data_IF_277145883304
#
_entry.id   IF_277145883304
#
_cell.length_a   1.000
_cell.length_b   1.000
_cell.length_c   1.000
_cell.angle_alpha   90.00
_cell.angle_beta   90.00
_cell.angle_gamma   90.00
#
_symmetry.space_group_name_H-M   'P 1'
#
loop_
_entity.id
_entity.type
_entity.pdbx_description
1 polymer ?
#
# COMPACT_ATOMS: atom_id res chain seq x y z
N UNK A 1 3.65 8.33 3.98
CA UNK A 1 2.37 7.85 4.11
C UNK A 1 1.58 9.40 3.67
N UNK A 2 1.75 10.33 3.79
CA UNK A 2 0.87 11.72 3.35
C UNK A 2 1.03 11.99 1.75
N UNK A 3 1.79 11.91 1.59
CA UNK A 3 1.90 12.52 -0.01
C UNK A 3 1.79 11.27 -1.26
N UNK A 4 2.01 9.72 -0.62
CA UNK A 4 2.28 9.00 -1.34
C UNK A 4 1.26 8.92 -2.60
N UNK A 5 -0.05 8.99 -2.40
CA UNK A 5 -1.11 9.43 -3.44
C UNK A 5 -0.77 10.66 -4.06
N UNK A 6 -0.21 11.75 -4.08
CA UNK A 6 -0.43 13.30 -4.41
C UNK A 6 -0.40 12.90 -6.12
N UNK A 7 0.75 11.89 -6.80
CA UNK A 7 0.10 11.95 -8.39
C UNK A 7 -0.98 11.81 -9.15
N UNK A 8 -2.31 11.21 -7.90
CA UNK A 8 -3.15 10.67 -8.38
C UNK A 8 -4.27 12.24 -9.24
N UNK A 9 -4.14 13.61 -8.58
CA UNK A 9 -4.20 14.36 -9.08
C UNK A 9 -3.69 14.73 -10.38
N UNK A 10 -2.63 14.30 -11.20
CA UNK A 10 -1.93 14.59 -12.48
C UNK A 10 -2.39 13.11 -13.18
N UNK A 11 -2.79 12.26 -12.83
CA UNK A 11 -2.90 10.86 -13.97
C UNK A 11 -2.78 9.73 -12.57
N UNK A 12 -3.70 8.41 -13.23
CA UNK A 12 -4.12 7.47 -12.16
C UNK A 12 -2.19 6.03 -13.20
N UNK A 13 -1.92 6.64 -13.93
CA UNK A 13 -0.76 5.74 -14.36
C UNK A 13 0.53 6.41 -14.15
N UNK A 14 1.01 5.57 -13.62
CA UNK A 14 2.95 6.00 -12.75
C UNK A 14 2.44 6.59 -11.21
N UNK A 15 1.20 7.05 -11.03
CA UNK A 15 0.60 8.15 -10.17
C UNK A 15 2.21 8.27 -9.14
N UNK A 16 2.81 7.19 -8.16
CA UNK A 16 3.98 7.19 -7.52
C UNK A 16 5.00 8.19 -7.98
N UNK A 17 5.38 7.85 -9.06
CA UNK A 17 6.47 8.10 -10.10
C UNK A 17 6.52 9.93 -10.02
N UNK A 18 4.95 10.33 -10.32
CA UNK A 18 5.11 11.69 -10.72
C UNK A 18 4.24 12.40 -9.08
N UNK A 19 3.81 11.22 -8.04
CA UNK A 19 3.74 12.19 -6.99
C UNK A 19 4.92 12.05 -6.30
N UNK A 20 6.02 11.06 -6.78
CA UNK A 20 7.53 11.53 -5.80
C UNK A 20 8.36 13.03 -6.54
N UNK A 21 7.94 13.01 -7.44
CA UNK A 21 8.28 15.01 -8.50
C UNK A 21 7.37 15.89 -7.77
N UNK A 22 6.33 15.85 -7.53
CA UNK A 22 5.55 16.76 -6.77
C UNK A 22 5.64 16.97 -5.59
N UNK A 23 6.11 15.94 -4.66
CA UNK A 23 6.35 15.77 -3.44
C UNK A 23 7.97 16.60 -3.13
N UNK A 24 8.56 16.84 -4.32
CA UNK A 24 9.91 17.01 -3.63
C UNK A 24 10.01 18.56 -2.73
N UNK A 25 8.62 19.42 -3.95
CA UNK A 25 9.17 21.13 -3.49
C UNK A 25 8.08 21.52 -2.17
N UNK A 26 6.98 20.17 -1.80
CA UNK A 26 6.71 20.30 -0.75
C UNK A 26 7.39 19.91 0.47
N UNK A 27 8.16 18.84 0.28
CA UNK A 27 9.48 18.89 1.52
C UNK A 27 10.29 19.35 1.42
N UNK A 28 10.69 20.39 0.60
CA UNK A 28 11.68 21.45 0.46
C UNK A 28 11.15 22.77 1.46
N UNK A 29 10.27 22.91 1.23
CA UNK A 29 9.66 24.01 2.33
C UNK A 29 9.31 23.53 3.48
N UNK A 30 8.80 22.05 4.05
CA UNK A 30 9.05 21.96 4.76
C UNK A 30 9.96 21.34 6.01
N UNK A 31 11.09 20.66 5.10
CA UNK A 31 12.20 19.80 5.66
C UNK A 31 13.16 20.99 6.43
N UNK A 32 13.46 21.80 5.37
CA UNK A 32 14.11 23.22 5.64
C UNK A 32 13.58 23.50 7.36
N UNK A 33 12.53 23.93 7.43
CA UNK A 33 11.99 24.63 8.35
C UNK A 33 12.04 23.93 9.37
N UNK A 34 11.96 22.64 9.39
CA UNK A 34 11.78 21.75 10.74
C UNK A 34 13.33 21.23 10.97
N UNK A 35 14.48 20.84 10.12
CA UNK A 35 15.72 20.42 9.96
C UNK A 35 16.92 21.02 10.56
N UNK A 36 16.55 22.47 10.36
CA UNK A 36 16.94 23.50 10.20
C UNK A 36 18.73 23.02 9.50
N UNK A 37 19.61 21.71 9.86
CA UNK A 37 19.89 21.30 9.10
C UNK A 37 20.14 20.85 7.25
N UNK A 38 21.01 21.45 6.43
CA UNK A 38 20.62 21.41 5.31
C UNK A 38 20.55 19.94 4.46
N UNK A 39 21.73 19.48 4.72
CA UNK A 39 22.23 18.33 4.48
C UNK A 39 21.58 17.12 5.31
N UNK A 40 21.17 17.07 6.33
CA UNK A 40 20.36 16.26 7.02
C UNK A 40 19.01 16.14 6.16
N UNK A 41 18.66 17.40 5.73
CA UNK A 41 17.00 17.87 5.29
C UNK A 41 17.11 17.49 3.66
N UNK A 42 18.02 17.54 3.20
CA UNK A 42 18.52 16.95 1.54
C UNK A 42 18.46 15.32 1.63
N UNK A 43 18.96 14.47 2.74
CA UNK A 43 19.21 13.18 2.68
C UNK A 43 17.82 12.72 2.86
N UNK A 44 16.62 13.29 4.14
CA UNK A 44 15.59 12.85 4.29
C UNK A 44 14.95 13.17 3.22
N UNK A 45 15.08 13.55 2.67
CA UNK A 45 13.89 13.97 1.77
C UNK A 45 13.84 13.03 0.82
N UNK A 46 15.09 12.59 0.32
CA UNK A 46 15.51 11.50 -0.71
C UNK A 46 14.65 10.01 -0.12
N UNK A 47 14.87 9.46 0.63
CA UNK A 47 14.48 9.04 1.89
C UNK A 47 12.88 8.88 1.52
N UNK A 48 12.26 10.16 1.72
CA UNK A 48 10.94 10.38 1.55
C UNK A 48 10.42 9.86 0.14
N UNK A 49 11.29 10.80 -0.77
CA UNK A 49 11.02 10.24 -2.07
C UNK A 49 10.80 9.12 -2.79
N UNK A 50 12.14 8.83 -2.32
CA UNK A 50 11.75 7.07 -2.89
C UNK A 50 11.01 6.31 -1.91
N UNK A 51 10.45 6.35 -0.72
CA UNK A 51 9.31 5.56 -0.18
C UNK A 51 7.96 6.23 -0.80
N UNK A 52 7.72 6.79 -1.89
CA UNK A 52 6.63 7.60 -1.97
C UNK A 52 6.67 6.49 -3.54
N UNK A 53 7.95 6.65 -4.22
CA UNK A 53 8.07 5.81 -5.49
C UNK A 53 7.75 4.24 -5.17
N UNK A 54 8.02 4.42 -4.13
CA UNK A 54 8.49 2.76 -4.15
C UNK A 54 7.69 1.92 -3.75
N UNK A 55 6.25 2.66 -3.42
CA UNK A 55 4.43 2.09 -2.90
C UNK A 55 3.88 1.71 -4.08
N UNK A 56 4.63 1.84 -5.47
CA UNK A 56 4.50 1.48 -6.69
C UNK A 56 4.98 -0.51 -6.94
N UNK A 57 3.80 -1.04 -7.41
CA UNK A 57 3.57 -2.52 -7.23
C UNK A 57 5.01 -3.41 -7.37
N UNK A 58 5.62 -3.03 -8.57
CA UNK A 58 6.69 -3.68 -9.00
C UNK A 58 8.08 -2.94 -9.24
N UNK A 59 8.10 -1.73 -8.16
CA UNK A 59 9.63 -0.98 -7.15
C UNK A 59 9.65 -1.69 -6.48
N UNK A 60 10.90 -2.13 -5.98
CA UNK A 60 11.96 -2.43 -5.06
C UNK A 60 12.27 -1.77 -4.54
N UNK A 61 11.73 -1.99 -2.49
CA UNK A 61 12.31 -0.81 -1.46
C UNK A 61 13.55 -1.23 -1.32
N UNK A 62 14.14 -0.37 -1.19
CA UNK A 62 15.43 -0.06 -0.78
C UNK A 62 15.99 -0.06 0.93
N UNK A 63 14.96 0.49 1.79
CA UNK A 63 14.84 0.33 2.74
C UNK A 63 13.53 0.12 3.59
N UNK A 64 13.57 -0.03 4.58
CA UNK A 64 12.63 -0.70 5.85
C UNK A 64 11.19 0.35 5.72
N UNK A 65 11.74 1.69 5.78
CA UNK A 65 10.88 2.64 5.83
C UNK A 65 9.67 2.75 4.99
N UNK A 66 10.23 2.35 3.50
CA UNK A 66 9.70 2.19 2.19
C UNK A 66 9.01 0.70 2.10
N UNK A 67 9.47 -0.11 2.86
CA UNK A 67 8.49 -1.46 2.70
C UNK A 67 7.29 -1.24 3.52
N UNK A 68 7.71 -0.65 4.92
CA UNK A 68 6.58 -0.50 5.75
C UNK A 68 5.49 0.08 4.93
N UNK A 69 5.52 1.37 4.69
CA UNK A 69 4.88 2.24 3.95
C UNK A 69 4.27 1.70 2.55
N UNK A 70 4.83 0.79 1.58
CA UNK A 70 4.28 0.41 0.66
C UNK A 70 3.44 -1.22 1.38
N UNK A 71 3.53 -2.20 2.69
CA UNK A 71 2.57 -2.69 3.08
C UNK A 71 1.43 -1.86 3.39
N UNK A 72 1.92 -1.14 4.07
CA UNK A 72 0.62 -0.49 4.65
C UNK A 72 -0.30 0.05 4.00
N UNK A 73 0.07 0.86 3.14
CA UNK A 73 -0.44 1.00 1.53
C UNK A 73 -1.37 -0.08 0.54
N UNK A 74 -0.54 -1.20 0.44
CA UNK A 74 -1.29 -2.48 0.11
C UNK A 74 -2.56 -3.14 1.22
N UNK A 75 -2.28 -3.15 2.27
CA UNK A 75 -3.44 -2.68 3.37
C UNK A 75 -5.01 -2.39 3.15
N UNK A 76 -4.81 -1.18 2.51
CA UNK A 76 -5.56 -0.12 3.20
C UNK A 76 -6.85 -0.46 1.87
N UNK A 77 -6.97 -1.50 1.64
CA UNK A 77 -8.13 -2.02 0.82
C UNK A 77 -9.22 -2.69 1.26
N UNK A 78 -9.72 -2.25 2.39
CA UNK A 78 -11.27 -2.50 3.04
C UNK A 78 -12.04 -1.34 2.16
N UNK A 79 -13.56 -2.01 2.34
CA UNK A 79 -14.59 -1.57 1.02
C UNK A 79 -14.71 -0.27 1.07
N UNK A 80 -14.70 0.78 2.35
CA UNK A 80 -14.76 1.66 2.90
C UNK A 80 -14.62 2.55 1.24
N UNK A 81 -13.41 2.93 0.70
CA UNK A 81 -12.73 3.59 -0.13
C UNK A 81 -13.56 3.25 -1.50
N UNK A 82 -13.84 1.66 -1.62
CA UNK A 82 -14.53 1.34 -2.75
C UNK A 82 -16.12 1.22 -2.99
N UNK A 83 -16.89 1.88 -1.69
CA UNK A 83 -18.16 2.30 -2.49
C UNK A 83 -18.40 3.75 -3.03
N UNK A 84 -17.95 4.26 -2.72
CA UNK A 84 -17.87 5.71 -3.71
C UNK A 84 -17.63 5.70 -5.31
N UNK A 85 -16.60 5.03 -5.54
CA UNK A 85 -16.25 4.60 -7.49
C UNK A 85 -17.74 3.98 -7.75
N UNK A 86 -17.81 2.69 -7.01
CA UNK A 86 -19.22 1.94 -7.17
C UNK A 86 -20.40 2.56 -7.12
N UNK A 87 -20.43 3.79 -6.34
CA UNK A 87 -21.75 4.43 -6.39
C UNK A 87 -22.11 5.13 -7.76
N UNK A 88 -21.00 5.68 -8.09
CA UNK A 88 -20.76 6.76 -9.47
C UNK A 88 -21.02 6.11 -10.71
N UNK A 89 -20.90 4.78 -10.76
CA UNK A 89 -21.34 4.06 -11.81
C UNK A 89 -19.80 3.17 -12.35
N UNK A 90 -19.30 3.22 -11.64
CA UNK A 90 -17.82 2.63 -12.21
C UNK A 90 -17.79 0.75 -11.42
N UNK A 91 -18.21 -0.01 -13.05
CA UNK A 91 -18.12 -1.16 -12.58
C UNK A 91 -16.61 -1.49 -13.41
N UNK A 92 -15.49 -1.96 -12.56
CA UNK A 92 -14.30 -2.67 -13.21
C UNK A 92 -14.49 -3.99 -12.03
N UNK A 93 -13.62 -4.99 -12.28
CA UNK A 93 -13.03 -5.86 -11.46
C UNK A 93 -12.68 -5.64 -10.26
N UNK A 94 -11.71 -4.42 -10.58
CA UNK A 94 -10.87 -4.04 -9.36
C UNK A 94 -12.18 -3.34 -8.13
N UNK A 95 -13.02 -2.07 -8.54
CA UNK A 95 -13.99 -1.93 -7.45
C UNK A 95 -15.36 -3.08 -7.05
N UNK A 96 -15.23 -3.92 -7.96
CA UNK A 96 -15.83 -5.30 -7.98
C UNK A 96 -15.41 -5.80 -6.36
N UNK A 97 -14.29 -6.44 -6.30
CA UNK A 97 -13.36 -7.41 -5.82
C UNK A 97 -13.28 -6.21 -4.66
N UNK A 98 -12.85 -5.20 -4.39
CA UNK A 98 -12.86 -4.68 -3.29
C UNK A 98 -13.62 -4.17 -2.49
N UNK A 99 -14.77 -4.54 -3.20
CA UNK A 99 -16.19 -4.08 -1.96
C UNK A 99 -16.48 -5.43 -1.48
N UNK A 100 -15.69 -6.95 -2.12
CA UNK A 100 -15.81 -7.77 -1.11
C UNK A 100 -15.25 -7.96 0.23
N UNK A 101 -14.14 -7.23 0.42
CA UNK A 101 -13.07 -6.83 1.12
C UNK A 101 -13.81 -5.84 2.69
N UNK A 102 -13.79 -6.86 3.43
CA UNK A 102 -14.73 -6.10 4.99
C UNK A 102 -13.61 -5.35 5.47
N UNK A 103 -12.58 -6.38 6.09
CA UNK A 103 -11.71 -5.94 6.93
C UNK A 103 -10.37 -6.42 6.88
N UNK A 104 -9.17 -5.94 7.50
CA UNK A 104 -7.56 -6.49 7.33
C UNK A 104 -7.81 -6.48 8.85
N UNK A 105 -7.10 -7.61 9.30
CA UNK A 105 -6.56 -7.91 10.68
C UNK A 105 -5.48 -8.12 10.34
N UNK A 106 -4.23 -7.14 11.24
CA UNK A 106 -2.99 -7.66 11.54
C UNK A 106 -3.07 -8.49 12.87
N UNK A 107 -2.19 -9.64 13.44
CA UNK A 107 -1.80 -10.59 14.76
C UNK A 107 -0.67 -10.95 14.88
N UNK A 108 -0.05 -11.59 15.33
CA UNK A 108 0.81 -11.84 15.40
C UNK A 108 0.73 -13.69 14.85
N UNK A 109 2.01 -13.84 14.25
CA UNK A 109 1.52 -15.32 13.62
C UNK A 109 2.32 -16.29 13.98
N UNK A 110 1.75 -17.37 13.22
CA UNK A 110 2.33 -18.52 13.44
C UNK A 110 3.49 -19.09 13.39
N UNK A 111 3.99 -18.99 11.77
CA UNK A 111 5.29 -19.41 11.24
C UNK A 111 6.02 -18.26 10.80
N UNK A 112 6.08 -16.82 10.86
CA UNK A 112 6.33 -15.70 10.33
C UNK A 112 5.68 -14.63 11.60
N UNK A 113 6.57 -13.88 12.17
CA UNK A 113 6.03 -12.57 13.39
C UNK A 113 4.83 -12.15 13.04
N UNK A 114 4.10 -11.75 11.97
CA UNK A 114 3.06 -11.21 11.45
C UNK A 114 2.67 -11.50 10.56
N UNK A 115 0.99 -11.89 10.89
CA UNK A 115 -0.39 -12.41 10.17
C UNK A 115 -1.47 -11.21 9.83
N UNK A 116 -1.95 -11.18 8.52
CA UNK A 116 -2.27 -10.32 8.28
C UNK A 116 -3.85 -11.06 7.45
N UNK A 117 -4.74 -10.70 8.35
CA UNK A 117 -6.06 -12.14 7.87
C UNK A 117 -7.42 -10.74 7.16
N UNK A 118 -7.26 -11.13 5.86
CA UNK A 118 -8.18 -10.30 5.39
C UNK A 118 -9.44 -11.09 4.83
N UNK A 119 -10.79 -10.46 5.35
CA UNK A 119 -12.13 -10.90 5.75
C UNK A 119 -12.32 -10.66 4.53
N UNK A 120 -13.09 -11.70 3.68
CA UNK A 120 -14.25 -11.05 2.75
C UNK A 120 -15.46 -11.96 2.44
N UNK A 121 -16.35 -11.18 2.43
CA UNK A 121 -17.78 -11.69 1.84
C UNK A 121 -18.45 -13.12 0.96
N UNK A 122 -17.10 -13.02 -0.02
CA UNK A 122 -17.03 -14.11 -1.36
C UNK A 122 -15.52 -13.63 -2.04
N UNK A 123 -15.41 -15.48 -2.83
CA UNK A 123 -14.17 -15.11 -3.48
C UNK A 123 -13.64 -13.99 -4.63
N UNK A 124 -14.60 -13.33 -4.85
CA UNK A 124 -14.07 -12.10 -5.50
C UNK A 124 -12.71 -11.29 -5.09
N UNK A 125 -12.53 -11.15 -3.78
CA UNK A 125 -11.95 -10.17 -2.89
C UNK A 125 -10.20 -10.98 -3.72
N UNK A 126 -9.95 -12.29 -3.85
CA UNK A 126 -9.18 -12.56 -3.66
C UNK A 126 -8.47 -11.76 -5.39
N UNK A 127 -8.69 -11.37 -5.96
CA UNK A 127 -8.04 -10.67 -7.16
C UNK A 127 -7.43 -9.38 -6.31
N UNK A 128 -7.78 -8.81 -5.49
CA UNK A 128 -7.50 -7.29 -4.80
C UNK A 128 -5.97 -8.27 -4.28
N UNK A 129 -6.18 -8.91 -3.46
CA UNK A 129 -5.11 -9.83 -2.42
C UNK A 129 -4.21 -10.28 -3.55
N UNK A 130 -4.19 -11.03 -4.98
CA UNK A 130 -2.91 -11.12 -5.21
C UNK A 130 -2.12 -10.38 -6.82
N UNK A 131 -3.65 -9.01 -7.15
CA UNK A 131 -2.99 -8.56 -7.91
C UNK A 131 -1.86 -7.27 -7.70
N UNK A 132 -2.80 -6.96 -6.78
CA UNK A 132 -2.34 -5.70 -5.89
C UNK A 132 -1.72 -5.58 -4.51
N UNK A 133 -2.14 -6.42 -2.95
CA UNK A 133 -1.25 -6.65 -1.95
C UNK A 133 0.01 -7.41 -2.44
N UNK A 134 -0.04 -8.74 -2.68
CA UNK A 134 0.83 -9.90 -2.68
C UNK A 134 2.18 -8.73 -3.29
N UNK A 135 1.98 -8.62 -4.74
CA UNK A 135 2.99 -7.99 -5.58
C UNK A 135 3.83 -6.70 -4.67
N UNK A 136 3.05 -5.98 -3.87
CA UNK A 136 3.30 -4.88 -3.34
C UNK A 136 4.49 -5.62 -1.64
N UNK A 137 3.68 -6.83 -1.19
CA UNK A 137 4.44 -7.30 -0.40
C UNK A 137 5.91 -8.26 -0.42
N UNK A 138 6.07 -8.50 -1.64
CA UNK A 138 6.96 -8.91 -2.51
C UNK A 138 7.79 -8.30 -3.29
N UNK A 139 7.62 -7.11 -3.01
CA UNK A 139 8.66 -6.15 -3.25
C UNK A 139 9.02 -4.84 -2.28
N UNK A 140 7.96 -5.28 -0.92
CA UNK A 140 8.96 -4.76 0.07
C UNK A 140 9.89 -4.87 0.83
N UNK A 141 10.90 -6.03 0.63
CA UNK A 141 11.84 -6.19 1.17
C UNK A 141 11.82 -7.26 2.53
N UNK A 142 10.44 -7.20 3.34
CA UNK A 142 9.72 -7.58 4.34
C UNK A 142 9.06 -8.95 4.28
N UNK A 143 8.94 -9.31 3.13
CA UNK A 143 7.75 -9.84 2.46
C UNK A 143 8.05 -11.99 3.59
N UNK A 144 9.23 -11.51 3.93
CA UNK A 144 10.07 -12.94 5.42
C UNK A 144 9.19 -12.83 6.34
N UNK A 145 8.55 -12.04 6.56
CA UNK A 145 7.98 -11.57 7.97
C UNK A 145 6.61 -11.59 8.06
N UNK A 146 5.74 -11.90 6.43
CA UNK A 146 4.11 -12.11 6.33
C UNK A 146 4.21 -12.98 6.46
N UNK A 147 2.65 -13.82 7.62
CA UNK A 147 1.70 -14.65 6.67
C UNK A 147 0.28 -13.92 6.35
N UNK A 148 -0.24 -14.49 5.30
CA UNK A 148 -1.73 -13.92 4.57
C UNK A 148 -2.28 -14.56 4.34
N UNK A 149 -3.59 -14.72 5.13
CA UNK A 149 -5.10 -15.42 5.10
C UNK A 149 -6.04 -14.56 4.53
N UNK A 150 -6.70 -15.77 3.95
CA UNK A 150 -7.80 -15.05 3.42
C UNK A 150 -9.34 -15.52 3.93
N UNK A 151 -10.05 -14.98 4.51
CA UNK A 151 -11.53 -15.32 5.47
C UNK A 151 -12.44 -15.18 4.89
N UNK A 152 -13.34 -16.03 4.46
CA UNK A 152 -15.00 -16.32 3.93
C UNK A 152 -15.41 -17.11 4.59
N UNK A 153 -16.79 -16.88 4.35
CA UNK A 153 -18.13 -17.62 4.93
C UNK A 153 -17.76 -19.24 4.51
N UNK A 154 -17.39 -19.23 4.05
CA UNK A 154 -16.66 -20.79 3.55
C UNK A 154 -15.70 -21.45 4.72
N UNK A 155 -14.90 -20.36 5.24
CA UNK A 155 -13.70 -20.73 5.88
C UNK A 155 -12.59 -20.19 6.06
N UNK A 156 -11.07 -20.40 6.17
CA UNK A 156 -10.14 -19.53 6.14
C UNK A 156 -9.07 -20.50 5.73
N UNK A 157 -8.15 -19.60 4.75
CA UNK A 157 -7.17 -20.62 4.01
C UNK A 157 -6.09 -19.57 3.88
N UNK A 158 -4.73 -19.98 4.34
CA UNK A 158 -3.19 -19.27 3.85
C UNK A 158 -3.29 -19.22 2.61
N UNK A 159 -3.09 -17.87 2.19
CA UNK A 159 -2.41 -17.34 0.66
C UNK A 159 -1.36 -17.30 0.37
N UNK A 160 -0.35 -16.77 1.76
CA UNK A 160 0.90 -16.44 1.25
C UNK A 160 1.53 -16.96 3.20
N UNK A 161 3.01 -16.69 2.86
CA UNK A 161 3.24 -17.95 2.21
C UNK A 161 2.53 -19.12 2.13
#
# INVERSE_FOLDING_TARGET
ALLHDIGNAVHRDMHERIGALLAKDILDRILFKLIGNRGLAYMIRQEILHAIYATAYDVKCLSVEAGIVKIADGLDMAEGRARIPYKLGKMDIHALSALSIKSVEISEGVKRPIAVRIFMSDSSGVFQVEYVFLPKLRTSGLEQYFEVYIATPLGEHRLYP
#
